data_IF_631511149991
#
_entry.id   IF_631511149991
#
_cell.length_a   1.000
_cell.length_b   1.000
_cell.length_c   1.000
_cell.angle_alpha   90.00
_cell.angle_beta   90.00
_cell.angle_gamma   90.00
#
_symmetry.space_group_name_H-M   'P 1'
#
loop_
_entity.id
_entity.type
_entity.pdbx_description
1 polymer ?
#
# COMPACT_ATOMS: atom_id res chain seq x y z
N UNK A 1 12.78 -7.21 19.22
CA UNK A 1 11.43 -7.53 19.50
C UNK A 1 10.91 -6.07 18.05
N UNK A 2 10.73 -6.31 16.87
CA UNK A 2 10.37 -5.76 16.01
C UNK A 2 8.89 -4.91 16.62
N UNK A 3 8.49 -3.63 16.28
CA UNK A 3 7.70 -3.01 16.67
C UNK A 3 6.49 -2.94 15.42
N UNK A 4 5.32 -2.78 16.00
CA UNK A 4 4.75 -3.07 14.35
C UNK A 4 4.91 -1.82 13.29
N UNK A 5 5.16 -0.82 13.88
CA UNK A 5 5.86 0.23 12.93
C UNK A 5 7.12 -0.83 11.86
N UNK A 6 7.80 -1.06 12.90
CA UNK A 6 8.91 -1.92 11.56
C UNK A 6 8.28 -2.68 10.92
N UNK A 7 7.52 -3.67 11.65
CA UNK A 7 6.69 -5.03 10.66
C UNK A 7 6.03 -4.56 9.32
N UNK A 8 5.52 -3.20 9.36
CA UNK A 8 5.13 -2.49 8.35
C UNK A 8 5.74 -2.41 7.19
N UNK A 9 6.76 -1.32 7.77
CA UNK A 9 7.90 -0.68 6.66
C UNK A 9 8.43 -2.25 6.43
N UNK A 10 9.09 -2.92 7.21
CA UNK A 10 9.86 -3.89 6.37
C UNK A 10 8.77 -4.61 5.34
N UNK A 11 8.08 -5.06 5.53
CA UNK A 11 6.99 -5.30 4.64
C UNK A 11 6.69 -5.03 3.44
N UNK A 12 6.39 -3.79 3.55
CA UNK A 12 6.23 -2.92 2.67
C UNK A 12 7.27 -2.61 1.66
N UNK A 13 8.49 -2.98 1.76
CA UNK A 13 9.71 -2.66 1.58
C UNK A 13 9.35 -4.10 0.62
N UNK A 14 9.48 -4.76 1.22
CA UNK A 14 9.80 -6.18 0.44
C UNK A 14 7.98 -6.36 -0.84
N UNK A 15 7.11 -5.65 -0.72
CA UNK A 15 6.13 -5.61 -1.45
C UNK A 15 6.80 -5.03 -2.70
N UNK A 16 7.51 -3.94 -2.56
CA UNK A 16 7.77 -3.17 -3.52
C UNK A 16 8.95 -3.53 -4.60
N UNK A 17 9.76 -4.60 -3.56
CA UNK A 17 11.02 -5.14 -4.17
C UNK A 17 10.78 -6.34 -5.26
N UNK A 18 9.44 -7.10 -4.71
CA UNK A 18 8.91 -7.89 -5.31
C UNK A 18 8.03 -7.21 -6.83
N UNK A 19 7.87 -6.06 -6.37
CA UNK A 19 7.11 -5.28 -7.85
C UNK A 19 7.94 -4.80 -8.53
N UNK A 20 9.00 -4.37 -8.14
CA UNK A 20 10.59 -4.56 -8.84
C UNK A 20 11.10 -5.37 -9.97
N UNK A 21 10.96 -6.53 -9.13
CA UNK A 21 11.61 -7.61 -9.76
C UNK A 21 10.82 -8.00 -10.90
N UNK A 22 9.10 -8.00 -10.62
CA UNK A 22 8.38 -8.03 -12.07
C UNK A 22 8.56 -7.61 -12.85
N UNK A 23 8.60 -6.04 -12.97
CA UNK A 23 8.48 -5.43 -13.62
C UNK A 23 9.56 -4.39 -13.55
N UNK A 24 10.75 -4.89 -13.83
CA UNK A 24 11.88 -4.30 -13.90
C UNK A 24 12.10 -2.61 -14.89
N UNK A 25 11.51 -2.50 -15.60
CA UNK A 25 11.77 -1.48 -16.85
C UNK A 25 10.70 -0.24 -16.31
N UNK A 26 10.09 -0.75 -15.52
CA UNK A 26 9.14 0.10 -14.40
C UNK A 26 9.80 1.54 -13.81
N UNK A 27 9.62 2.69 -14.62
CA UNK A 27 10.63 3.95 -13.68
C UNK A 27 9.52 4.23 -12.34
N UNK A 28 8.48 3.90 -12.58
CA UNK A 28 7.15 4.75 -11.59
C UNK A 28 7.89 3.82 -9.86
N UNK A 29 7.31 2.38 -10.14
CA UNK A 29 7.85 1.55 -9.45
C UNK A 29 9.68 1.87 -8.93
N UNK A 30 10.14 2.18 -9.49
CA UNK A 30 11.32 2.13 -8.84
C UNK A 30 11.52 3.94 -7.57
N UNK A 31 10.72 4.89 -8.68
CA UNK A 31 11.00 6.08 -8.25
C UNK A 31 10.10 5.95 -6.63
N UNK A 32 8.84 5.19 -6.78
CA UNK A 32 8.13 4.68 -5.75
C UNK A 32 8.95 4.02 -4.49
N UNK A 33 9.74 3.37 -4.77
CA UNK A 33 10.70 2.95 -3.76
C UNK A 33 11.92 4.26 -2.87
N UNK A 34 12.42 4.85 -3.87
CA UNK A 34 13.30 5.65 -3.88
C UNK A 34 12.47 6.81 -2.65
N UNK A 35 11.13 7.34 -2.67
CA UNK A 35 10.09 8.04 -2.21
C UNK A 35 9.42 7.23 -0.63
N UNK A 36 9.55 6.27 -0.93
CA UNK A 36 9.05 5.51 0.42
C UNK A 36 10.49 5.30 1.23
N UNK A 37 11.57 5.10 0.66
CA UNK A 37 12.76 5.06 1.43
C UNK A 37 13.36 6.77 2.33
N UNK A 38 12.88 7.51 1.68
CA UNK A 38 13.12 8.77 1.97
C UNK A 38 12.12 9.41 2.85
N UNK A 39 10.96 8.42 2.85
CA UNK A 39 9.77 9.28 4.07
C UNK A 39 10.00 8.03 5.17
N UNK A 40 10.34 6.82 4.99
CA UNK A 40 10.67 5.94 6.28
C UNK A 40 12.03 6.27 7.02
N UNK A 41 12.91 7.25 6.23
CA UNK A 41 14.12 7.31 6.80
C UNK A 41 13.86 8.85 7.83
N UNK A 42 13.09 9.69 7.04
CA UNK A 42 12.75 11.22 8.40
C UNK A 42 11.26 10.45 9.08
N UNK A 43 10.11 9.80 8.89
CA UNK A 43 9.17 10.02 9.47
C UNK A 43 8.81 8.24 9.24
N UNK A 44 9.33 7.20 10.11
CA UNK A 44 8.31 6.07 10.25
C UNK A 44 7.66 5.61 10.13
N UNK A 45 6.85 6.58 10.98
CA UNK A 45 5.38 6.10 11.73
C UNK A 45 4.73 6.59 10.28
N UNK A 46 5.27 7.64 9.46
CA UNK A 46 4.44 8.51 8.44
C UNK A 46 3.42 7.42 7.86
N UNK A 47 4.25 5.96 6.97
CA UNK A 47 3.65 5.14 5.97
C UNK A 47 2.70 4.82 6.53
N UNK A 48 2.61 4.43 7.86
CA UNK A 48 1.77 3.07 8.14
C UNK A 48 0.49 3.67 9.14
N UNK A 49 0.70 5.28 8.73
CA UNK A 49 -0.86 6.39 9.26
C UNK A 49 -1.12 6.78 8.02
N UNK A 50 -0.79 6.90 6.99
CA UNK A 50 -1.17 7.07 5.53
C UNK A 50 -1.43 5.75 5.08
N UNK A 51 -1.19 4.76 5.20
CA UNK A 51 -1.91 3.47 5.11
C UNK A 51 -3.14 3.13 5.30
N UNK A 52 -3.12 3.31 6.80
CA UNK A 52 -4.20 2.91 7.93
C UNK A 52 -5.44 4.23 6.91
N UNK A 53 -4.61 5.36 6.82
CA UNK A 53 -5.95 6.42 6.53
C UNK A 53 -6.68 6.27 4.88
N UNK A 54 -5.93 5.24 4.46
CA UNK A 54 -6.62 5.52 2.47
C UNK A 54 -6.65 4.62 2.57
N UNK A 55 -6.43 3.60 2.91
CA UNK A 55 -6.88 1.63 2.64
C UNK A 55 -7.38 1.07 3.18
N UNK A 56 -7.30 1.32 5.21
CA UNK A 56 -8.06 0.74 5.87
C UNK A 56 -9.52 0.59 5.79
N UNK A 57 -10.49 1.60 5.24
CA UNK A 57 -11.20 1.77 4.92
C UNK A 57 -12.27 0.95 3.99
N UNK A 58 -10.93 0.30 3.71
CA UNK A 58 -11.60 -0.94 2.76
C UNK A 58 -11.34 -2.36 3.04
N UNK A 59 -11.31 -2.82 4.55
CA UNK A 59 -10.78 -3.55 5.34
C UNK A 59 -11.36 -4.69 5.14
N UNK A 60 -12.56 -4.94 4.66
CA UNK A 60 -13.61 -6.19 4.38
C UNK A 60 -13.74 -6.60 3.32
N UNK A 61 -13.24 -5.54 2.25
CA UNK A 61 -13.27 -6.32 0.51
C UNK A 61 -11.15 -6.62 0.39
N UNK A 62 -10.41 -6.30 1.33
CA UNK A 62 -9.20 -6.58 1.11
C UNK A 62 -9.13 -8.29 1.78
N UNK A 63 -9.48 -8.37 3.23
CA UNK A 63 -9.71 -9.50 3.84
C UNK A 63 -10.73 -10.31 2.74
N UNK A 64 -11.83 -10.45 2.65
CA UNK A 64 -12.05 -11.04 1.57
C UNK A 64 -11.25 -11.60 0.45
N UNK A 65 -9.89 -11.24 0.66
CA UNK A 65 -9.12 -11.42 -1.22
C UNK A 65 -10.26 -10.71 -2.96
N UNK A 66 -10.84 -9.92 -2.38
CA UNK A 66 -11.65 -9.33 -3.91
C UNK A 66 -10.12 -8.59 -4.37
N UNK A 67 -9.33 -9.00 -4.92
CA UNK A 67 -8.12 -8.56 -5.80
C UNK A 67 -8.96 -7.42 -7.02
N UNK A 68 -10.09 -7.89 -7.55
CA UNK A 68 -10.60 -6.64 -8.75
C UNK A 68 -11.25 -5.62 -7.57
N UNK A 69 -11.48 -5.44 -6.39
CA UNK A 69 -12.15 -4.11 -5.94
C UNK A 69 -10.95 -3.54 -5.46
N UNK A 70 -9.52 -4.34 -4.66
CA UNK A 70 -8.45 -3.16 -4.94
C UNK A 70 -7.73 -2.61 -6.31
N UNK A 71 -8.06 -3.50 -7.66
CA UNK A 71 -7.62 -3.05 -9.03
C UNK A 71 -8.63 -2.42 -9.77
N UNK A 72 -9.73 -2.09 -9.75
CA UNK A 72 -11.08 -1.62 -10.03
C UNK A 72 -11.70 -0.73 -9.30
N UNK A 73 -11.66 0.03 -7.84
CA UNK A 73 -12.15 0.58 -7.31
C UNK A 73 -11.83 1.94 -7.43
N UNK A 74 -12.77 3.06 -7.56
CA UNK A 74 -12.26 4.39 -7.46
C UNK A 74 -12.33 5.29 -5.86
N UNK A 75 -10.89 5.28 -6.08
CA UNK A 75 -10.41 5.82 -4.53
C UNK A 75 -10.69 7.08 -4.57
N UNK A 76 -11.34 8.04 -5.22
CA UNK A 76 -11.50 9.80 -5.35
C UNK A 76 -12.72 9.90 -4.56
N UNK A 77 -13.63 8.97 -4.49
CA UNK A 77 -14.84 9.43 -3.73
C UNK A 77 -14.43 10.11 -1.58
N UNK A 78 -14.00 9.94 -1.22
CA UNK A 78 -13.64 9.13 0.07
C UNK A 78 -12.10 10.26 0.71
N UNK A 79 -11.47 11.39 -0.13
CA UNK A 79 -10.83 12.02 0.79
C UNK A 79 -11.46 13.32 0.53
N UNK A 80 -11.41 14.70 1.52
CA UNK A 80 -12.13 15.52 1.75
C UNK A 80 -11.24 16.55 1.03
N UNK A 81 -11.41 17.62 0.12
CA UNK A 81 -10.71 18.58 -0.40
C UNK A 81 -9.91 17.74 -1.98
N UNK A 82 -9.74 19.07 -2.80
CA UNK A 82 -8.96 18.33 -3.84
C UNK A 82 -7.48 17.96 -4.34
N UNK A 83 -7.01 18.60 -3.18
CA UNK A 83 -5.64 18.36 -3.65
C UNK A 83 -5.24 17.30 -3.06
N UNK A 84 -5.57 16.56 -1.96
CA UNK A 84 -5.23 15.71 -0.68
C UNK A 84 -5.63 14.02 -1.62
N UNK A 85 -6.95 14.68 -2.15
CA UNK A 85 -7.62 13.51 -3.35
C UNK A 85 -6.50 12.67 -4.10
N UNK A 86 -6.23 14.05 -5.17
CA UNK A 86 -5.05 13.67 -6.13
C UNK A 86 -3.82 13.09 -6.28
N UNK A 87 -2.65 13.31 -4.61
CA UNK A 87 -1.70 12.84 -3.77
C UNK A 87 -2.23 11.57 -3.40
N UNK A 88 -3.49 10.86 -3.29
CA UNK A 88 -3.78 9.58 -2.35
C UNK A 88 -4.28 8.86 -3.60
N UNK A 89 -4.49 8.78 -4.35
CA UNK A 89 -5.14 8.73 -5.98
C UNK A 89 -4.16 8.06 -6.62
N UNK A 90 -3.05 8.96 -6.60
CA UNK A 90 -1.81 8.98 -6.87
C UNK A 90 -0.67 7.54 -6.73
N UNK A 91 -0.85 7.60 -5.03
CA UNK A 91 0.27 6.93 -4.42
C UNK A 91 -0.46 5.40 -4.56
N UNK A 92 -1.82 5.21 -4.32
CA UNK A 92 -2.59 4.03 -4.84
C UNK A 92 -2.54 3.47 -6.29
N UNK A 93 -2.62 4.00 -7.21
CA UNK A 93 -2.56 4.19 -8.89
C UNK A 93 -0.89 3.32 -9.16
N UNK A 94 0.33 4.13 -8.61
CA UNK A 94 1.44 3.70 -8.47
C UNK A 94 1.75 1.76 -7.91
N UNK A 95 0.86 2.06 -6.91
CA UNK A 95 0.86 0.20 -6.59
C UNK A 95 -0.33 -0.66 -7.04
N UNK A 96 -1.38 0.04 -7.79
CA UNK A 96 -2.27 -0.68 -8.45
C UNK A 96 -1.91 -0.92 -9.71
N UNK A 97 -1.22 -0.30 -10.96
CA UNK A 97 -1.22 -0.40 -12.06
C UNK A 97 -0.44 -1.44 -12.12
N UNK A 98 0.67 -2.10 -11.15
CA UNK A 98 1.35 -3.31 -11.60
C UNK A 98 1.07 -4.04 -10.90
N UNK A 99 0.07 -4.49 -9.78
CA UNK A 99 -0.68 -5.34 -9.44
C UNK A 99 -1.94 -5.84 -10.75
N UNK A 100 -2.52 -5.07 -11.34
CA UNK A 100 -3.49 -4.87 -12.83
C UNK A 100 -2.77 -5.59 -13.60
N UNK A 101 -1.58 -5.24 -14.20
CA UNK A 101 -0.66 -6.08 -15.38
C UNK A 101 -0.03 -7.25 -15.12
N UNK A 102 -0.18 -7.74 -13.62
CA UNK A 102 0.55 -9.15 -13.12
C UNK A 102 -0.33 -10.27 -13.38
N UNK A 103 0.03 -11.39 -13.90
CA UNK A 103 -0.83 -12.61 -13.94
C UNK A 103 -1.43 -13.05 -12.79
N UNK A 104 -2.45 -14.20 -12.86
CA UNK A 104 -3.54 -14.24 -11.50
C UNK A 104 -2.75 -14.64 -10.34
N UNK A 105 -1.52 -15.59 -10.18
CA UNK A 105 -1.01 -15.91 -9.44
C UNK A 105 0.01 -15.19 -8.55
N UNK A 106 0.25 -14.24 -9.41
CA UNK A 106 1.26 -12.60 -8.57
C UNK A 106 0.70 -11.91 -7.92
N UNK A 107 -1.29 -11.67 -8.61
CA UNK A 107 -1.95 -10.98 -7.90
C UNK A 107 -2.67 -11.67 -6.92
N UNK A 108 -2.40 -12.76 -6.61
CA UNK A 108 -2.85 -13.19 -5.42
C UNK A 108 -1.55 -13.34 -4.35
N UNK A 109 -0.64 -12.94 -4.70
CA UNK A 109 0.68 -12.71 -3.68
C UNK A 109 0.37 -11.39 -3.47
N UNK A 110 0.73 -10.57 -4.23
CA UNK A 110 0.08 -9.04 -4.54
C UNK A 110 -1.19 -8.83 -3.54
N UNK A 111 -2.07 -9.12 -3.05
CA UNK A 111 -3.15 -9.28 -2.21
C UNK A 111 -2.77 -10.21 -0.87
N UNK A 112 -1.93 -10.93 -0.53
CA UNK A 112 -1.20 -11.10 0.62
C UNK A 112 -0.61 -9.66 1.00
N UNK A 113 0.13 -9.04 0.52
CA UNK A 113 0.70 -8.47 1.21
C UNK A 113 -0.19 -6.94 1.43
N UNK A 114 -1.40 -6.90 0.81
CA UNK A 114 -1.85 -6.00 0.85
C UNK A 114 -2.66 -6.29 2.57
N UNK A 115 -2.92 -7.34 2.62
CA UNK A 115 -4.11 -7.83 3.62
C UNK A 115 -3.31 -7.71 4.72
N UNK A 116 -1.69 -7.86 4.82
CA UNK A 116 -1.01 -7.84 5.75
C UNK A 116 -0.50 -6.67 6.08
N UNK A 117 -0.35 -5.73 5.42
CA UNK A 117 0.26 -4.57 5.53
C UNK A 117 -1.55 -3.53 6.27
N UNK A 118 -2.40 -3.91 5.75
CA UNK A 118 -3.57 -3.76 6.30
C UNK A 118 -3.79 -3.82 7.59
N UNK A 119 -3.72 -5.43 7.75
CA UNK A 119 -4.01 -5.70 9.40
C UNK A 119 -2.70 -4.76 10.45
N UNK A 120 -2.01 -5.16 9.94
CA UNK A 120 -0.62 -4.01 10.93
C UNK A 120 -1.19 -2.65 11.01
N UNK A 121 -1.26 -1.96 10.23
CA UNK A 121 -1.75 -0.66 10.03
C UNK A 121 -2.72 -0.62 11.27
N UNK A 122 -3.96 -1.44 11.08
CA UNK A 122 -4.99 -1.47 11.80
C UNK A 122 -4.79 -1.69 13.11
N UNK A 123 -3.73 -2.88 13.81
CA UNK A 123 -3.41 -3.37 14.78
C UNK A 123 -2.39 -2.02 15.20
N UNK A 124 -2.00 -1.21 14.69
CA UNK A 124 -0.87 0.14 15.13
C UNK A 124 -1.78 0.89 15.44
N UNK A 125 -2.75 1.30 14.35
CA UNK A 125 -3.79 2.74 15.29
C UNK A 125 -4.76 2.31 16.33
N UNK A 126 -5.14 0.91 16.54
CA UNK A 126 -6.17 0.24 17.72
C UNK A 126 -5.17 0.42 19.02
N UNK A 127 -3.87 0.29 18.83
CA UNK A 127 -3.12 0.38 20.31
C UNK A 127 -2.72 1.63 20.80
N UNK A 128 -3.59 2.58 19.76
CA UNK A 128 -3.10 4.24 20.08
C UNK A 128 -4.27 5.15 20.45
N UNK A 129 -5.04 4.56 20.69
CA UNK A 129 -6.82 4.68 21.02
C UNK A 129 -6.92 4.60 22.68
#
# INVERSE_FOLDING_TARGET
MTTLVGAFNNHLTEFIEDLISIFPDDGDIKMARTAFSNVKSFNPTAVIKIWFKYVSKYAEAIEGGDISFFIDHDYSEDVGGSDKRDEVQRIIDKLRNPVRNMGTENQAKAMKYIQNLTKISTMYVSQRQ
#
